data_IF_848610859031
#
_entry.id   IF_848610859031
#
_cell.length_a   1.000
_cell.length_b   1.000
_cell.length_c   1.000
_cell.angle_alpha   90.00
_cell.angle_beta   90.00
_cell.angle_gamma   90.00
#
_symmetry.space_group_name_H-M   'P 1'
#
loop_
_entity.id
_entity.type
_entity.pdbx_description
1 polymer ?
#
# COMPACT_ATOMS: atom_id res chain seq x y z
N UNK A 1 1.05 -22.09 1.54
CA UNK A 1 1.48 -21.02 1.57
C UNK A 1 2.72 -20.71 0.60
N UNK A 2 2.30 -19.79 -0.54
CA UNK A 2 3.30 -19.25 -1.10
C UNK A 2 4.57 -18.50 -0.29
N UNK A 3 5.92 -18.71 -0.60
CA UNK A 3 7.20 -18.08 0.26
C UNK A 3 6.88 -16.62 -0.39
N UNK A 4 7.75 -15.24 0.31
CA UNK A 4 8.33 -14.03 0.12
C UNK A 4 8.65 -14.02 -1.92
N UNK A 5 9.81 -14.81 -1.73
CA UNK A 5 10.18 -14.88 -2.90
C UNK A 5 9.22 -15.26 -4.16
N UNK A 6 8.39 -16.02 -3.96
CA UNK A 6 7.41 -16.46 -5.10
C UNK A 6 6.51 -15.70 -5.17
N UNK A 7 5.74 -15.04 -4.17
CA UNK A 7 5.06 -13.84 -4.31
C UNK A 7 6.19 -12.55 -4.92
N UNK A 8 6.77 -11.95 -4.86
CA UNK A 8 7.88 -11.45 -5.56
C UNK A 8 7.96 -11.48 -7.12
N UNK A 9 8.34 -12.54 -7.24
CA UNK A 9 8.28 -13.18 -8.93
C UNK A 9 6.80 -12.95 -9.80
N UNK A 10 5.55 -13.49 -8.95
CA UNK A 10 5.23 -13.09 -9.52
C UNK A 10 4.12 -11.87 -9.40
N UNK A 11 4.81 -10.96 -8.77
CA UNK A 11 4.34 -9.16 -8.84
C UNK A 11 5.49 -9.12 -9.81
N UNK A 12 6.20 -9.65 -9.83
CA UNK A 12 7.18 -8.61 -11.10
C UNK A 12 6.52 -8.53 -12.60
N UNK A 13 5.21 -8.92 -12.78
CA UNK A 13 4.76 -8.64 -14.02
C UNK A 13 3.98 -7.58 -14.54
N UNK A 14 3.50 -6.95 -13.01
CA UNK A 14 2.70 -5.67 -12.81
C UNK A 14 3.97 -5.00 -13.70
N UNK A 15 3.10 -3.69 -14.36
CA UNK A 15 3.38 -2.79 -15.06
C UNK A 15 3.17 -1.15 -14.50
N UNK A 16 4.39 -0.83 -14.07
CA UNK A 16 3.91 0.66 -13.18
C UNK A 16 3.53 1.49 -14.14
N UNK A 17 3.43 2.96 -13.91
CA UNK A 17 2.85 3.98 -14.34
C UNK A 17 3.03 4.06 -15.86
N UNK A 18 2.71 4.85 -16.64
CA UNK A 18 2.69 4.53 -18.00
C UNK A 18 3.77 6.61 -17.80
N UNK A 19 2.61 7.64 -16.96
CA UNK A 19 2.66 8.56 -17.73
C UNK A 19 2.74 9.27 -15.80
N UNK A 20 3.88 9.04 -14.88
CA UNK A 20 3.71 9.26 -13.31
C UNK A 20 3.60 10.70 -12.94
N UNK A 21 2.84 10.94 -12.31
CA UNK A 21 2.76 12.65 -11.80
C UNK A 21 3.35 12.63 -10.63
N UNK A 22 4.48 13.57 -10.73
CA UNK A 22 5.33 13.91 -9.62
C UNK A 22 4.92 14.88 -8.68
N UNK A 23 3.32 15.19 -8.88
CA UNK A 23 2.15 16.31 -7.95
C UNK A 23 1.42 15.07 -7.15
N UNK A 24 1.50 14.29 -7.67
CA UNK A 24 0.97 12.75 -6.84
C UNK A 24 1.73 11.83 -6.06
N UNK A 25 2.82 11.79 -6.26
CA UNK A 25 3.99 11.27 -5.69
C UNK A 25 3.90 9.82 -5.95
N UNK A 26 3.25 9.68 -7.39
CA UNK A 26 3.36 8.27 -8.50
C UNK A 26 4.80 7.78 -8.44
N UNK A 27 4.88 6.71 -7.35
CA UNK A 27 6.03 5.86 -7.44
C UNK A 27 6.05 4.53 -7.39
N UNK A 28 5.91 3.74 -8.66
CA UNK A 28 6.16 2.14 -8.55
C UNK A 28 6.47 1.55 -7.27
N UNK A 29 5.76 1.15 -6.43
CA UNK A 29 5.90 0.10 -5.53
C UNK A 29 7.08 -0.86 -5.79
N UNK A 30 8.13 -1.46 -5.43
CA UNK A 30 8.79 -2.45 -5.91
C UNK A 30 8.17 -3.85 -5.70
N UNK A 31 8.25 -4.76 -6.57
CA UNK A 31 7.94 -5.98 -5.91
C UNK A 31 8.22 -6.67 -4.91
N UNK A 32 9.34 -6.34 -4.39
CA UNK A 32 10.16 -6.80 -3.42
C UNK A 32 9.77 -6.46 -1.78
N UNK A 33 9.18 -4.69 -2.04
CA UNK A 33 8.26 -4.56 -1.09
C UNK A 33 7.15 -4.73 -0.88
N UNK A 34 6.24 -4.89 -2.13
CA UNK A 34 5.07 -5.55 -1.59
C UNK A 34 5.00 -6.66 -1.30
N UNK A 35 6.21 -7.99 -1.62
CA UNK A 35 5.95 -9.04 -1.24
C UNK A 35 6.15 -9.07 0.11
N UNK A 36 7.02 -8.05 0.63
CA UNK A 36 7.48 -8.00 2.12
C UNK A 36 6.27 -7.91 2.93
N UNK A 37 5.50 -6.77 2.75
CA UNK A 37 4.09 -5.90 3.44
C UNK A 37 3.40 -7.53 3.27
N UNK A 38 2.95 -7.86 2.47
CA UNK A 38 2.13 -9.34 1.79
C UNK A 38 2.25 -10.25 3.00
N UNK A 39 3.70 -10.63 2.60
CA UNK A 39 3.81 -11.86 3.22
C UNK A 39 3.98 -11.57 4.65
N UNK A 40 4.33 -10.38 5.33
CA UNK A 40 3.89 -9.74 7.15
C UNK A 40 2.73 -10.22 7.46
N UNK A 41 1.73 -9.35 6.79
CA UNK A 41 0.18 -9.55 6.76
C UNK A 41 -0.33 -11.23 6.87
N UNK A 42 0.12 -11.89 5.97
CA UNK A 42 -0.07 -13.16 5.26
C UNK A 42 0.07 -14.38 6.68
N UNK A 43 1.57 -13.79 7.45
CA UNK A 43 1.78 -14.28 8.60
C UNK A 43 1.34 -13.98 9.75
N UNK A 44 0.58 -13.02 10.14
CA UNK A 44 -0.38 -12.65 10.97
C UNK A 44 -1.40 -13.17 11.23
N UNK A 45 -2.10 -13.44 9.81
CA UNK A 45 -3.66 -14.01 9.66
C UNK A 45 -3.79 -12.88 9.24
N UNK A 46 -4.05 -12.18 8.70
CA UNK A 46 -4.43 -10.53 8.37
C UNK A 46 -4.84 -10.60 7.04
N UNK A 47 -4.73 -11.80 6.11
CA UNK A 47 -5.53 -11.48 4.70
C UNK A 47 -6.39 -12.63 4.59
N UNK A 48 -6.11 -13.54 4.70
CA UNK A 48 -6.96 -15.22 4.42
C UNK A 48 -8.13 -14.73 4.82
N UNK A 49 -9.57 -14.67 4.23
CA UNK A 49 -10.41 -14.80 4.24
C UNK A 49 -11.52 -13.12 4.61
N UNK A 50 -10.24 -12.34 4.90
CA UNK A 50 -10.68 -10.85 5.28
C UNK A 50 -10.90 -10.34 4.27
N UNK A 51 -11.62 -8.98 4.08
CA UNK A 51 -11.72 -7.87 2.96
C UNK A 51 -10.30 -6.81 3.32
N UNK A 52 -9.70 -6.82 2.27
CA UNK A 52 -8.73 -6.21 2.09
C UNK A 52 -8.69 -5.00 1.38
N UNK A 53 -8.54 -3.71 1.93
CA UNK A 53 -8.87 -2.44 1.20
C UNK A 53 -7.07 -2.05 1.11
N UNK A 54 -6.83 -1.21 -0.16
CA UNK A 54 -5.56 -0.92 -0.75
C UNK A 54 -5.99 0.74 -0.85
N UNK A 55 -5.85 1.33 -0.25
CA UNK A 55 -5.27 2.97 -0.03
C UNK A 55 -4.44 3.49 -0.88
N UNK A 56 -4.37 4.46 -2.06
CA UNK A 56 -3.54 4.50 -3.10
C UNK A 56 -3.30 3.60 -3.85
N UNK A 57 -3.87 2.73 -4.45
CA UNK A 57 -3.47 1.36 -5.13
C UNK A 57 -2.56 1.55 -6.22
N UNK A 58 -2.58 2.53 -7.00
CA UNK A 58 -1.93 2.93 -8.35
C UNK A 58 -1.96 1.82 -9.40
N UNK A 59 -0.90 1.63 -9.88
CA UNK A 59 -0.73 0.64 -10.63
C UNK A 59 -1.27 -1.26 -10.27
N UNK A 60 -1.73 -0.96 -8.74
CA UNK A 60 -2.46 -2.71 -7.73
C UNK A 60 -0.70 -3.66 -7.35
N UNK A 61 -0.37 -2.65 -7.23
CA UNK A 61 0.62 -3.47 -6.74
C UNK A 61 0.89 -4.27 -5.14
N UNK A 62 0.38 -3.48 -4.17
CA UNK A 62 -0.28 -4.46 -3.05
C UNK A 62 -1.43 -5.31 -3.43
N UNK A 63 -2.66 -4.52 -3.96
CA UNK A 63 -3.60 -5.31 -4.43
C UNK A 63 -3.67 -6.63 -4.96
N UNK A 64 -3.03 -6.59 -5.97
CA UNK A 64 -2.63 -7.86 -6.58
C UNK A 64 -1.38 -8.53 -5.70
N UNK A 65 -1.04 -8.29 -4.53
CA UNK A 65 -0.14 -9.34 -3.38
C UNK A 65 -1.03 -9.59 -2.68
N UNK A 66 -2.15 -8.92 -2.35
CA UNK A 66 -3.00 -9.35 -1.25
C UNK A 66 -3.94 -10.14 -1.65
N UNK A 67 -4.61 -10.32 -3.67
CA UNK A 67 -5.20 -10.67 -3.92
C UNK A 67 -4.39 -12.62 -4.35
N UNK A 68 -3.49 -12.73 -4.13
CA UNK A 68 -2.97 -13.45 -4.15
C UNK A 68 -2.25 -14.86 -2.81
N UNK A 69 -3.19 -14.10 -1.92
CA UNK A 69 -2.96 -14.38 -0.47
C UNK A 69 -4.68 -15.17 -0.04
N UNK A 70 -5.44 -14.91 -1.11
CA UNK A 70 -6.70 -15.89 -0.81
C UNK A 70 -7.69 -14.71 0.62
N UNK A 71 -7.73 -13.31 0.11
CA UNK A 71 -8.99 -12.74 0.63
C UNK A 71 -9.95 -12.85 -0.15
N UNK A 72 -11.10 -12.07 1.00
CA UNK A 72 -12.37 -12.70 0.34
C UNK A 72 -12.66 -11.55 -0.64
N UNK A 73 -12.26 -10.64 -0.02
CA UNK A 73 -12.06 -9.84 -1.49
C UNK A 73 -11.48 -8.38 -1.54
N UNK A 74 -11.16 -7.95 -2.32
CA UNK A 74 -9.84 -6.55 -2.44
C UNK A 74 -10.41 -5.21 -2.83
N UNK A 75 -10.62 -4.35 -1.93
CA UNK A 75 -11.37 -3.14 -2.54
C UNK A 75 -9.86 -1.91 -2.39
N UNK A 76 -9.36 -1.75 -3.91
CA UNK A 76 -8.58 -1.28 -4.03
C UNK A 76 -8.64 0.34 -4.53
N UNK A 77 -8.53 1.33 -3.94
CA UNK A 77 -8.92 2.73 -4.32
C UNK A 77 -7.77 3.57 -4.47
N UNK A 78 -8.07 4.78 -5.90
CA UNK A 78 -7.44 5.29 -6.43
C UNK A 78 -7.79 6.47 -6.45
N UNK A 79 -7.01 7.78 -6.95
CA UNK A 79 -7.82 8.94 -7.27
C UNK A 79 -7.42 8.95 -8.87
N UNK A 80 -6.73 8.97 -9.18
CA UNK A 80 -5.95 9.19 -10.75
C UNK A 80 -6.78 7.79 -11.32
N UNK A 81 -7.55 8.13 -12.07
CA UNK A 81 -8.40 7.05 -13.32
C UNK A 81 -7.16 6.60 -14.40
N UNK A 82 -5.67 6.71 -14.50
CA UNK A 82 -5.01 5.88 -15.34
C UNK A 82 -4.01 5.06 -14.64
N UNK A 83 -3.95 4.96 -13.90
CA UNK A 83 -2.51 4.05 -12.92
C UNK A 83 -3.79 2.87 -12.58
N UNK A 84 -5.27 3.19 -12.42
CA UNK A 84 -6.19 2.36 -12.28
C UNK A 84 -6.69 1.61 -13.19
N UNK A 85 -6.72 2.14 -14.12
CA UNK A 85 -6.89 1.01 -15.40
C UNK A 85 -5.59 -0.11 -15.83
N UNK A 86 -4.63 0.51 -15.67
CA UNK A 86 -3.41 -0.21 -15.96
C UNK A 86 -3.36 -1.17 -14.62
N UNK A 87 -3.85 -1.29 -13.22
CA UNK A 87 -4.05 -2.00 -12.63
C UNK A 87 -5.08 -2.90 -12.79
N UNK A 88 -6.08 -2.74 -13.32
CA UNK A 88 -6.93 -3.79 -13.82
C UNK A 88 -6.70 -4.37 -15.11
N UNK A 89 -5.66 -4.25 -16.14
CA UNK A 89 -5.06 -4.95 -16.53
C UNK A 89 -3.86 -5.86 -16.12
N UNK A 90 -3.04 -5.71 -15.12
CA UNK A 90 -2.33 -5.89 -14.33
C UNK A 90 -3.04 -7.31 -13.63
N UNK A 91 -4.26 -7.19 -13.14
CA UNK A 91 -4.83 -8.35 -12.64
C UNK A 91 -4.86 -9.47 -13.63
N UNK A 92 -5.43 -9.27 -14.75
CA UNK A 92 -5.05 -9.91 -15.97
C UNK A 92 -3.24 -10.92 -16.44
N UNK A 93 -2.74 -9.80 -16.02
CA UNK A 93 -1.04 -10.56 -16.05
C UNK A 93 -0.96 -11.19 -14.64
N UNK A 94 -1.24 -10.97 -13.50
CA UNK A 94 -0.87 -11.88 -12.79
C UNK A 94 -1.74 -12.81 -12.35
N UNK A 95 -3.58 -12.70 -12.62
CA UNK A 95 -4.00 -14.23 -12.84
C UNK A 95 -4.76 -14.50 -11.65
N UNK A 96 -4.83 -13.76 -10.35
CA UNK A 96 -5.72 -13.52 -9.38
C UNK A 96 -6.95 -13.56 -9.85
N UNK A 97 -7.90 -15.07 -8.73
CA UNK A 97 -9.19 -15.01 -9.09
C UNK A 97 -10.50 -14.43 -8.24
N UNK A 98 -9.45 -14.08 -7.02
CA UNK A 98 -9.86 -12.97 -5.85
C UNK A 98 -10.77 -11.78 -6.43
N UNK A 99 -12.19 -11.37 -5.88
CA UNK A 99 -12.97 -10.72 -6.05
C UNK A 99 -12.02 -9.05 -6.06
N UNK A 100 -11.96 -8.59 -6.92
CA UNK A 100 -11.60 -7.30 -6.56
C UNK A 100 -12.59 -5.96 -7.28
N UNK A 101 -12.82 -5.19 -6.25
CA UNK A 101 -13.55 -3.56 -6.19
C UNK A 101 -12.42 -2.74 -6.30
N UNK A 102 -12.50 -2.03 -7.91
CA UNK A 102 -11.72 -1.22 -8.44
C UNK A 102 -12.63 0.58 -8.46
N UNK A 103 -12.00 1.43 -7.05
CA UNK A 103 -12.76 2.93 -6.69
C UNK A 103 -11.86 3.61 -7.11
N UNK A 104 -12.16 4.69 -8.23
CA UNK A 104 -12.14 5.69 -8.20
C UNK A 104 -11.93 6.62 -7.28
N UNK A 105 -11.26 6.90 -6.46
CA UNK A 105 -12.00 7.96 -5.22
C UNK A 105 -10.73 8.31 -4.16
N UNK A 106 -11.27 10.06 -3.77
CA UNK A 106 -10.03 10.13 -2.79
C UNK A 106 -9.76 8.75 -1.52
N UNK A 107 -8.63 8.61 -1.27
CA UNK A 107 -8.37 7.48 0.21
C UNK A 107 -8.48 8.93 1.08
N UNK A 108 -8.84 9.90 1.04
CA UNK A 108 -8.11 10.59 2.52
C UNK A 108 -10.24 10.86 2.57
N UNK A 109 -10.90 10.41 1.96
CA UNK A 109 -12.08 11.33 1.93
C UNK A 109 -13.45 9.39 1.39
N UNK A 110 -12.95 8.30 1.96
CA UNK A 110 -12.97 7.08 1.42
C UNK A 110 -14.60 7.14 1.78
N UNK A 111 -15.28 6.99 0.81
CA UNK A 111 -16.79 7.36 0.67
C UNK A 111 -17.52 5.76 1.12
N UNK A 112 -16.85 4.76 1.79
CA UNK A 112 -17.56 3.21 2.11
C UNK A 112 -17.14 2.93 4.13
N UNK A 113 -18.26 2.47 4.00
CA UNK A 113 -18.43 2.00 5.42
C UNK A 113 -19.04 0.20 5.25
N UNK A 114 -17.48 0.00 5.64
CA UNK A 114 -17.47 -1.39 5.70
C UNK A 114 -17.83 -2.07 7.41
N UNK A 115 -18.60 -3.21 7.26
CA UNK A 115 -19.03 -3.10 8.97
C UNK A 115 -18.85 -4.62 9.28
N UNK A 116 -17.52 -4.86 8.29
CA UNK A 116 -16.74 -6.44 8.78
C UNK A 116 -15.11 -5.74 9.51
N UNK A 117 -14.37 -6.89 9.79
CA UNK A 117 -13.28 -6.43 10.16
C UNK A 117 -12.16 -6.06 8.97
N UNK A 118 -11.18 -5.55 8.89
CA UNK A 118 -11.07 -4.95 7.84
C UNK A 118 -9.42 -4.71 7.76
N UNK A 119 -8.53 -5.30 7.29
CA UNK A 119 -7.02 -5.26 6.52
C UNK A 119 -6.74 -3.81 5.80
N UNK A 120 -5.86 -2.98 5.95
CA UNK A 120 -5.95 -1.93 5.16
C UNK A 120 -4.50 -2.43 4.96
N UNK A 121 -4.26 -2.31 3.62
CA UNK A 121 -2.40 -1.84 3.22
C UNK A 121 -2.37 -0.59 2.54
N UNK A 122 -1.32 -0.27 2.35
CA UNK A 122 -0.80 1.59 1.66
C UNK A 122 0.92 1.76 1.83
N UNK A 123 0.66 2.15 0.61
CA UNK A 123 2.01 2.59 0.36
C UNK A 123 1.77 4.53 -0.24
N UNK A 124 1.33 4.75 0.93
CA UNK A 124 0.69 6.27 0.57
C UNK A 124 2.31 7.74 -0.07
N UNK A 125 1.49 8.60 -0.38
CA UNK A 125 2.59 9.47 -0.36
C UNK A 125 3.16 10.16 0.22
N UNK A 126 4.45 10.16 0.74
CA UNK A 126 5.31 10.63 1.64
C UNK A 126 5.58 12.29 2.05
N UNK A 127 4.82 12.67 1.58
CA UNK A 127 4.95 14.30 1.20
C UNK A 127 5.86 15.06 1.13
N UNK A 128 6.86 14.95 -0.14
CA UNK A 128 8.45 15.25 -0.46
C UNK A 128 8.14 16.34 -1.32
N UNK A 129 7.11 16.60 -1.74
CA UNK A 129 6.80 17.88 -2.43
C UNK A 129 6.34 18.66 -1.77
N UNK A 130 6.79 20.16 -1.71
CA UNK A 130 6.65 21.31 -1.38
C UNK A 130 4.91 21.57 -1.10
N UNK A 131 4.64 22.30 0.09
CA UNK A 131 3.35 21.89 0.29
C UNK A 131 2.40 20.96 0.68
N UNK A 132 2.67 19.55 0.32
CA UNK A 132 1.86 18.58 1.07
C UNK A 132 2.61 17.75 2.35
N UNK A 133 3.45 18.56 3.01
CA UNK A 133 3.63 18.04 4.38
C UNK A 133 2.79 17.42 4.88
N UNK A 134 2.64 16.11 5.91
CA UNK A 134 1.60 15.73 5.98
C UNK A 134 0.12 14.96 5.11
N UNK A 135 0.91 15.14 4.07
CA UNK A 135 -0.39 14.20 2.86
C UNK A 135 -0.61 12.97 3.59
N UNK A 136 0.61 11.93 4.41
CA UNK A 136 0.15 10.55 5.11
C UNK A 136 -0.81 10.52 5.79
N UNK A 137 -0.79 11.97 6.41
CA UNK A 137 -1.95 12.13 7.60
C UNK A 137 -3.80 11.61 7.26
N UNK A 138 -3.59 12.25 6.22
CA UNK A 138 -5.03 12.19 5.28
C UNK A 138 -5.32 10.36 5.32
N UNK A 139 -4.43 9.47 5.07
CA UNK A 139 -4.79 8.13 4.67
C UNK A 139 -4.38 7.68 6.03
N UNK A 140 -3.54 7.99 6.90
CA UNK A 140 -3.78 7.01 8.32
C UNK A 140 -4.79 7.99 9.23
N UNK A 141 -5.90 8.96 9.08
CA UNK A 141 -6.69 9.16 9.73
C UNK A 141 -7.57 7.89 8.58
N UNK A 142 -8.05 8.22 7.75
CA UNK A 142 -8.82 7.11 7.07
C UNK A 142 -8.63 5.30 7.70
N UNK A 143 -7.19 4.87 7.54
CA UNK A 143 -7.00 3.69 8.11
C UNK A 143 -7.44 3.64 9.88
N UNK A 144 -7.62 4.88 10.77
CA UNK A 144 -7.83 4.73 11.96
C UNK A 144 -9.69 4.53 12.16
N UNK A 145 -10.25 5.39 11.11
CA UNK A 145 -11.53 5.27 10.56
C UNK A 145 -12.26 4.12 10.31
N UNK A 146 -11.82 2.72 9.68
CA UNK A 146 -11.99 1.49 8.71
C UNK A 146 -11.28 0.36 9.27
N UNK A 147 -10.20 0.44 9.57
CA UNK A 147 -9.20 -0.70 9.94
C UNK A 147 -9.58 -1.14 11.05
N UNK A 148 -9.28 -2.59 11.12
CA UNK A 148 -8.90 -3.13 12.67
C UNK A 148 -7.78 -3.68 12.65
N UNK A 149 -6.90 -3.69 11.39
CA UNK A 149 -5.98 -3.55 11.51
C UNK A 149 -4.92 -3.05 9.97
N UNK A 150 -3.73 -2.66 10.10
CA UNK A 150 -3.58 -2.00 8.94
C UNK A 150 -1.79 -2.11 8.75
N UNK A 151 -1.19 -1.98 7.27
CA UNK A 151 0.11 -2.20 6.92
C UNK A 151 0.52 -1.33 6.21
N UNK A 152 1.43 -0.08 6.68
CA UNK A 152 1.73 0.86 5.83
C UNK A 152 3.25 1.48 5.76
N UNK A 153 3.42 1.54 4.75
CA UNK A 153 4.82 2.02 4.65
C UNK A 153 5.33 3.87 4.49
N UNK A 154 6.40 3.72 4.94
CA UNK A 154 6.36 5.09 5.68
C UNK A 154 8.41 5.37 5.57
N UNK A 155 8.56 6.34 5.05
CA UNK A 155 10.15 6.82 5.53
C UNK A 155 10.86 6.47 6.55
N UNK A 156 11.98 6.00 6.78
CA UNK A 156 12.89 5.41 8.05
C UNK A 156 13.02 7.49 8.54
N UNK A 157 12.90 6.80 10.00
CA UNK A 157 12.57 7.79 10.66
C UNK A 157 10.93 8.38 11.16
N UNK A 158 9.99 7.28 10.66
CA UNK A 158 9.05 7.87 11.30
C UNK A 158 7.82 7.47 12.55
N UNK A 159 9.28 6.57 12.82
CA UNK A 159 8.67 5.89 14.54
C UNK A 159 7.46 7.08 15.39
N UNK A 160 8.58 7.81 15.78
CA UNK A 160 7.67 8.57 16.57
C UNK A 160 6.24 9.28 16.26
N UNK A 161 6.43 9.64 15.03
CA UNK A 161 5.34 10.33 14.77
C UNK A 161 3.76 9.41 14.58
N UNK A 162 4.29 8.53 13.83
CA UNK A 162 3.31 7.18 13.97
C UNK A 162 2.68 6.34 15.46
N UNK A 163 3.59 6.11 16.21
CA UNK A 163 3.29 5.86 17.02
C UNK A 163 2.51 6.72 17.99
N UNK A 164 2.88 8.07 18.01
CA UNK A 164 1.88 9.27 18.59
C UNK A 164 0.52 9.34 17.73
N UNK A 165 0.53 9.23 16.53
CA UNK A 165 -0.58 9.11 15.70
C UNK A 165 -1.46 7.66 16.08
N UNK A 166 -0.83 7.10 15.96
CA UNK A 166 -1.76 5.75 16.57
C UNK A 166 -2.71 5.82 17.50
N UNK A 167 -1.84 5.93 18.76
CA UNK A 167 -2.02 6.26 20.05
C UNK A 167 -3.25 7.30 20.08
N UNK A 168 -3.09 8.60 19.41
CA UNK A 168 -4.12 9.17 19.56
C UNK A 168 -5.42 9.08 19.23
N UNK A 169 -5.28 7.99 18.44
CA UNK A 169 -6.50 7.88 17.31
C UNK A 169 -6.70 6.44 17.77
N UNK A 170 -6.46 5.79 18.41
CA UNK A 170 -7.16 4.11 19.04
C UNK A 170 -6.10 3.15 18.51
N UNK A 171 -5.11 3.48 18.10
CA UNK A 171 -4.40 2.06 17.73
C UNK A 171 -3.13 1.83 18.54
N UNK A 172 -2.79 0.45 18.10
CA UNK A 172 -1.41 0.28 19.05
C UNK A 172 -0.32 -0.44 17.88
N UNK A 173 0.88 0.23 17.69
CA UNK A 173 2.02 -0.43 16.77
C UNK A 173 2.39 -1.21 17.47
N UNK A 174 1.78 -2.77 17.06
CA UNK A 174 2.54 -4.17 17.29
C UNK A 174 3.78 -4.17 16.99
N UNK A 175 3.94 -4.01 15.27
CA UNK A 175 5.22 -4.51 14.54
C UNK A 175 5.78 -3.10 13.86
N UNK A 176 7.36 -3.07 14.04
CA UNK A 176 7.73 -1.93 12.84
C UNK A 176 9.33 -2.84 12.17
N UNK A 177 9.38 -2.94 10.83
CA UNK A 177 10.02 -3.39 10.38
C UNK A 177 11.20 -2.52 8.97
N UNK A 178 11.97 -2.18 9.59
CA UNK A 178 12.47 -1.87 8.07
C UNK A 178 13.09 -2.53 7.29
N UNK A 179 13.22 -1.82 5.98
CA UNK A 179 13.34 -1.98 4.82
C UNK A 179 14.13 -1.24 3.72
N UNK A 180 14.75 -1.61 3.30
CA UNK A 180 16.17 -1.14 2.17
C UNK A 180 16.11 -0.81 0.83
N UNK A 181 15.02 -0.87 -0.05
CA UNK A 181 14.89 -1.14 -1.56
C UNK A 181 15.57 -0.20 -2.53
N UNK A 182 15.88 -1.05 -3.78
CA UNK A 182 16.32 -0.35 -4.64
C UNK A 182 15.34 0.27 -5.49
N UNK A 183 15.44 2.18 -5.78
CA UNK A 183 14.13 2.15 -6.86
C UNK A 183 14.74 2.90 -7.94
N UNK A 184 14.42 2.77 -9.28
CA UNK A 184 14.57 3.07 -10.26
C UNK A 184 14.15 4.43 -10.81
N UNK A 185 14.96 5.72 -10.81
CA UNK A 185 14.85 6.55 -11.09
C UNK A 185 14.26 7.19 -12.56
N UNK A 186 12.80 7.33 -12.31
CA UNK A 186 11.66 7.49 -13.79
C UNK A 186 12.29 8.86 -14.27
N UNK A 187 12.78 9.75 -13.45
CA UNK A 187 13.08 11.07 -13.83
C UNK A 187 13.81 11.47 -14.67
N UNK A 188 13.71 11.98 -15.40
CA UNK A 188 14.83 12.34 -16.41
C UNK A 188 15.89 13.36 -16.37
N UNK A 189 16.03 13.80 -15.45
CA UNK A 189 16.92 15.07 -15.19
C UNK A 189 18.03 14.72 -13.69
N UNK A 190 17.88 13.43 -13.45
CA UNK A 190 19.24 12.96 -12.52
C UNK A 190 19.49 11.76 -12.75
N UNK A 191 20.98 12.15 -12.85
CA UNK A 191 22.54 11.33 -13.36
C UNK A 191 22.66 9.80 -12.84
N UNK A 192 22.10 9.41 -11.63
CA UNK A 192 21.80 8.59 -10.76
C UNK A 192 20.62 7.46 -10.79
N UNK A 193 20.81 6.32 -11.84
CA UNK A 193 20.17 5.51 -12.37
C UNK A 193 19.00 4.92 -10.98
N UNK A 194 19.55 4.33 -10.39
CA UNK A 194 18.92 4.16 -8.79
C UNK A 194 19.40 4.62 -7.64
N UNK A 195 18.50 4.61 -6.74
CA UNK A 195 18.47 5.65 -5.54
C UNK A 195 17.97 4.04 -4.37
N UNK A 196 18.72 3.87 -3.42
CA UNK A 196 18.16 2.95 -2.02
C UNK A 196 17.51 4.18 -1.50
N UNK A 197 16.14 3.27 -0.80
CA UNK A 197 14.98 4.21 -0.09
C UNK A 197 15.15 3.55 0.94
N UNK A 198 15.04 4.27 2.01
CA UNK A 198 15.32 3.17 3.58
C UNK A 198 13.60 3.46 4.04
N UNK A 199 13.27 2.58 4.21
CA UNK A 199 11.53 2.39 4.30
C UNK A 199 11.77 1.69 5.79
N UNK A 200 10.29 2.11 6.26
CA UNK A 200 9.36 1.62 7.43
C UNK A 200 8.46 0.78 7.29
N UNK A 201 8.06 -0.38 7.57
CA UNK A 201 6.62 -0.65 7.41
C UNK A 201 6.42 -1.15 8.92
N UNK A 202 4.85 -0.12 9.35
CA UNK A 202 4.18 -0.68 10.53
C UNK A 202 2.86 -1.50 10.43
N UNK A 203 2.88 -2.45 11.20
CA UNK A 203 1.42 -2.58 11.93
C UNK A 203 0.87 -2.68 12.39
N UNK A 204 -0.30 -1.61 12.49
CA UNK A 204 -0.90 -1.22 13.31
C UNK A 204 -2.24 -2.14 13.34
N UNK A 205 -2.96 -2.22 14.99
CA UNK A 205 -4.07 -2.99 15.47
C UNK A 205 -4.97 -1.72 15.90
N UNK A 206 -6.00 -1.28 15.55
CA UNK A 206 -6.80 -0.37 15.73
C UNK A 206 -8.57 -0.67 16.36
N UNK A 207 -8.32 -0.02 17.68
CA UNK A 207 -9.81 -0.54 18.48
C UNK A 207 -10.74 0.25 17.80
N UNK A 208 -11.83 0.09 16.79
CA UNK A 208 -12.79 0.80 15.99
C UNK A 208 -14.12 0.44 17.39
#
# INVERSE_FOLDING_TARGET
MATKRELEGQLAVVAGFEDPQAALEQYPTPPALAAHVIHLADLHDDIEGRTVVDLGTGTGMLTLGAALRGPARVIAVELDGSPLATAVENRRRVGTRTPIHWLQADATQLPLSIPEPVTVVMNPPFGAQDGREGADRGFLSTVASVASVSYSVHNAGSEAFIEAFADDNGGEVTHAFSAAFTVENQFAHHDDTQREIDTEVYRIEWTN
#
